data_IF_227342474655
#
_entry.id   IF_227342474655
#
_cell.length_a   1.000
_cell.length_b   1.000
_cell.length_c   1.000
_cell.angle_alpha   90.00
_cell.angle_beta   90.00
_cell.angle_gamma   90.00
#
_symmetry.space_group_name_H-M   'P 1'
#
loop_
_entity.id
_entity.type
_entity.pdbx_description
1 polymer ?
#
# COMPACT_ATOMS: atom_id res chain seq x y z
N UNK A 1 28.29 1.85 -58.00
CA UNK A 1 28.70 0.83 -56.66
C UNK A 1 27.91 1.64 -55.55
N UNK A 2 26.25 1.21 -55.53
CA UNK A 2 25.77 1.17 -53.67
C UNK A 2 25.90 -0.19 -53.28
N UNK A 3 26.22 0.18 -51.76
CA UNK A 3 25.72 -0.85 -50.57
C UNK A 3 25.65 -0.09 -49.22
N UNK A 4 25.10 -0.10 -48.35
CA UNK A 4 24.32 0.93 -47.41
C UNK A 4 24.78 0.95 -46.63
N UNK A 5 24.83 1.97 -45.70
CA UNK A 5 24.76 2.21 -44.00
C UNK A 5 23.48 1.74 -43.43
N UNK A 6 23.56 0.57 -43.35
CA UNK A 6 22.24 0.19 -42.54
C UNK A 6 22.68 0.08 -40.89
N UNK A 7 21.83 1.02 -40.31
CA UNK A 7 20.80 0.57 -39.20
C UNK A 7 21.98 0.42 -37.62
N UNK A 8 22.17 1.11 -36.80
CA UNK A 8 22.54 1.03 -35.37
C UNK A 8 21.32 1.90 -34.37
N UNK A 9 20.23 1.24 -35.21
CA UNK A 9 18.91 1.28 -34.04
C UNK A 9 18.56 -0.13 -33.44
N UNK A 10 19.70 -0.20 -32.29
CA UNK A 10 19.73 -1.23 -31.14
C UNK A 10 18.62 -0.91 -30.32
N UNK A 11 17.79 -1.10 -30.15
CA UNK A 11 16.23 -1.40 -30.11
C UNK A 11 16.72 -1.11 -27.94
N UNK A 12 16.70 0.09 -27.29
CA UNK A 12 16.83 0.06 -26.40
C UNK A 12 15.14 -0.25 -25.67
N UNK A 13 15.04 -1.74 -25.38
CA UNK A 13 13.58 -1.98 -24.50
C UNK A 13 13.50 -1.18 -22.91
N UNK A 14 12.80 -0.36 -23.27
CA UNK A 14 12.05 0.85 -22.36
C UNK A 14 11.98 -0.35 -21.16
N UNK A 15 12.99 -0.63 -19.93
CA UNK A 15 12.69 -0.97 -18.76
C UNK A 15 11.08 -0.42 -18.10
N UNK A 16 10.21 -1.40 -18.19
CA UNK A 16 8.93 -0.36 -17.12
C UNK A 16 9.55 0.11 -15.94
N UNK A 17 8.94 1.34 -15.43
CA UNK A 17 8.76 2.46 -14.91
C UNK A 17 8.46 0.98 -13.25
N UNK A 18 9.09 1.19 -12.23
CA UNK A 18 8.58 0.54 -10.96
C UNK A 18 7.42 1.31 -10.42
N UNK A 19 6.48 1.91 -10.86
CA UNK A 19 5.22 2.23 -11.03
C UNK A 19 4.47 1.50 -11.50
N UNK A 20 4.60 1.39 -13.29
CA UNK A 20 3.81 0.14 -14.31
C UNK A 20 4.44 -1.54 -13.84
N UNK A 21 5.44 -2.07 -13.51
CA UNK A 21 5.79 -2.67 -12.80
C UNK A 21 4.62 -3.34 -11.38
N UNK A 22 5.00 -2.45 -10.60
CA UNK A 22 3.75 -2.15 -9.47
C UNK A 22 2.19 -2.66 -10.08
N UNK A 23 1.76 -1.67 -10.72
CA UNK A 23 0.38 -1.96 -11.71
C UNK A 23 0.36 -3.36 -12.13
N UNK A 24 1.19 -3.70 -12.38
CA UNK A 24 1.22 -5.39 -13.34
C UNK A 24 1.40 -6.15 -11.93
N UNK A 25 1.93 -6.07 -10.64
CA UNK A 25 1.48 -6.70 -9.66
C UNK A 25 -0.07 -6.48 -8.99
N UNK A 26 -0.30 -5.61 -8.85
CA UNK A 26 -1.10 -4.91 -8.17
C UNK A 26 -2.72 -5.94 -9.07
N UNK A 27 -2.55 -5.99 -10.06
CA UNK A 27 -3.45 -6.83 -11.18
C UNK A 27 -3.48 -8.19 -10.86
N UNK A 28 -2.15 -8.93 -11.06
CA UNK A 28 -1.47 -9.85 -10.89
C UNK A 28 -2.20 -10.46 -9.75
N UNK A 29 -2.30 -10.08 -8.46
CA UNK A 29 -2.95 -9.98 -7.12
C UNK A 29 -4.31 -9.76 -6.79
N UNK A 30 -4.88 -9.74 -7.69
CA UNK A 30 -6.30 -9.23 -7.75
C UNK A 30 -6.93 -8.33 -6.57
N UNK A 31 -5.83 -7.21 -6.16
CA UNK A 31 -5.53 -6.57 -4.97
C UNK A 31 -6.86 -5.61 -4.56
N UNK A 32 -7.11 -5.13 -5.63
CA UNK A 32 -8.81 -4.64 -5.51
C UNK A 32 -9.95 -5.36 -5.39
N UNK A 33 -10.12 -6.67 -5.86
CA UNK A 33 -10.70 -7.41 -5.32
C UNK A 33 -11.34 -7.90 -3.67
N UNK A 34 -9.98 -8.08 -4.04
CA UNK A 34 -10.05 -8.67 -2.65
C UNK A 34 -9.91 -7.75 -1.42
N UNK A 35 -9.42 -6.25 -1.42
CA UNK A 35 -9.53 -5.63 -0.78
C UNK A 35 -11.36 -4.92 -0.46
N UNK A 36 -11.76 -5.17 -1.54
CA UNK A 36 -13.84 -5.16 -1.75
C UNK A 36 -13.90 -6.37 -0.70
N UNK A 37 -13.65 -7.81 -0.92
CA UNK A 37 -13.68 -8.08 -0.26
C UNK A 37 -13.40 -8.32 1.29
N UNK A 38 -12.32 -7.30 1.84
CA UNK A 38 -11.67 -7.03 2.47
C UNK A 38 -12.19 -6.46 3.84
N UNK A 39 -12.63 -4.77 2.94
CA UNK A 39 -13.72 -4.01 3.53
C UNK A 39 -15.42 -4.45 3.68
N UNK A 40 -15.62 -5.77 2.77
CA UNK A 40 -17.19 -5.78 3.15
C UNK A 40 -17.55 -6.78 4.65
N UNK A 41 -18.90 -7.31 4.94
CA UNK A 41 -19.43 -7.44 5.95
C UNK A 41 -19.10 -9.23 5.95
N UNK A 42 -18.34 -9.81 5.13
CA UNK A 42 -18.26 -11.20 4.83
C UNK A 42 -17.84 -11.95 5.95
N UNK A 43 -18.32 -12.89 6.66
CA UNK A 43 -17.71 -13.68 7.47
C UNK A 43 -15.94 -13.86 7.56
N UNK A 44 -15.25 -13.88 6.21
CA UNK A 44 -14.03 -14.32 5.53
C UNK A 44 -13.22 -12.85 5.35
N UNK A 45 -13.96 -11.57 5.75
CA UNK A 45 -13.36 -10.32 5.55
C UNK A 45 -11.44 -10.07 6.42
N UNK A 46 -11.77 -10.27 7.03
CA UNK A 46 -10.60 -10.77 8.14
C UNK A 46 -9.34 -11.59 7.74
N UNK A 47 -9.98 -12.50 7.03
CA UNK A 47 -9.02 -13.74 6.81
C UNK A 47 -8.83 -13.08 5.46
N UNK A 48 -9.24 -12.27 4.40
CA UNK A 48 -8.69 -12.08 3.08
C UNK A 48 -7.93 -10.34 3.48
N UNK A 49 -8.01 -9.61 4.27
CA UNK A 49 -7.46 -8.45 4.91
C UNK A 49 -5.86 -9.34 5.34
N UNK A 50 -6.20 -9.75 6.08
CA UNK A 50 -5.08 -10.50 6.96
C UNK A 50 -3.93 -11.17 5.84
N UNK A 51 -4.37 -11.71 5.05
CA UNK A 51 -3.91 -12.82 4.15
C UNK A 51 -3.90 -11.79 3.20
N UNK A 52 -4.33 -10.37 2.51
CA UNK A 52 -3.41 -9.80 1.84
C UNK A 52 -2.34 -8.88 2.50
N UNK A 53 -2.74 -8.34 3.72
CA UNK A 53 -2.02 -7.36 4.35
C UNK A 53 -0.08 -8.44 4.21
N UNK A 54 -0.12 -9.80 4.47
CA UNK A 54 0.82 -10.66 4.43
C UNK A 54 1.73 -10.09 2.88
N UNK A 55 0.77 -10.59 1.73
CA UNK A 55 1.47 -10.36 0.62
C UNK A 55 2.02 -8.60 0.25
N UNK A 56 1.26 -8.19 0.53
CA UNK A 56 1.54 -6.96 0.66
C UNK A 56 2.87 -6.62 0.95
N UNK A 57 2.46 -6.93 2.47
CA UNK A 57 3.77 -6.59 3.92
C UNK A 57 5.62 -7.03 3.13
N UNK A 58 5.16 -8.29 2.95
CA UNK A 58 6.52 -8.96 2.18
C UNK A 58 7.09 -8.30 1.08
N UNK A 59 6.20 -8.59 0.22
CA UNK A 59 6.48 -7.89 -1.28
C UNK A 59 7.00 -6.48 -1.31
N UNK A 60 6.33 -5.77 -0.35
CA UNK A 60 7.15 -4.60 0.04
C UNK A 60 7.91 -4.33 0.55
N UNK A 61 8.68 -5.26 1.66
CA UNK A 61 10.04 -5.42 1.93
C UNK A 61 11.10 -5.93 1.33
N UNK A 62 10.58 -6.84 0.19
CA UNK A 62 11.43 -7.45 -0.86
C UNK A 62 12.44 -6.60 -1.98
N UNK A 63 11.16 -5.35 -2.42
CA UNK A 63 11.36 -4.64 -2.67
C UNK A 63 12.40 -3.67 -2.64
N UNK A 64 12.15 -3.46 -1.48
CA UNK A 64 13.49 -2.10 -1.44
C UNK A 64 12.38 -1.44 0.21
N UNK A 65 10.98 -1.28 0.29
CA UNK A 65 10.41 -0.61 1.34
C UNK A 65 11.13 -0.63 2.77
N UNK A 66 11.20 0.36 3.95
CA UNK A 66 11.86 0.40 4.69
C UNK A 66 10.80 0.88 5.14
N UNK A 67 11.31 0.75 6.98
CA UNK A 67 9.83 0.98 7.91
C UNK A 67 9.95 2.49 8.49
N UNK A 68 11.06 3.42 8.48
CA UNK A 68 10.91 4.28 8.16
C UNK A 68 10.13 5.57 7.00
N UNK A 69 10.17 4.68 5.98
CA UNK A 69 9.18 5.21 4.99
C UNK A 69 7.63 5.00 5.43
N UNK A 70 7.41 3.61 5.83
CA UNK A 70 5.97 3.46 6.02
C UNK A 70 5.59 4.35 7.54
N UNK A 71 6.42 4.35 8.45
CA UNK A 71 5.97 5.36 9.53
C UNK A 71 5.82 6.80 9.55
N UNK A 72 6.48 7.33 8.37
CA UNK A 72 6.09 8.47 7.67
C UNK A 72 4.67 8.98 7.75
N UNK A 73 4.13 8.01 7.03
CA UNK A 73 2.88 7.72 6.39
C UNK A 73 1.77 7.59 7.70
N UNK A 74 2.34 6.23 8.58
CA UNK A 74 1.38 5.74 9.47
C UNK A 74 1.03 6.78 10.93
N UNK A 75 2.01 7.43 11.14
CA UNK A 75 2.01 8.41 12.25
C UNK A 75 0.76 9.26 12.15
N UNK A 76 0.74 9.80 10.96
CA UNK A 76 -0.84 10.07 10.24
C UNK A 76 -2.17 10.11 10.52
N UNK A 77 -2.11 8.60 9.70
CA UNK A 77 -3.27 7.62 10.10
C UNK A 77 -3.60 7.56 11.52
N UNK A 78 -2.49 7.24 12.35
CA UNK A 78 -3.13 6.89 13.67
C UNK A 78 -3.32 8.05 14.50
N UNK A 79 -3.01 9.48 14.25
CA UNK A 79 -3.86 10.70 14.85
C UNK A 79 -5.27 10.39 14.90
N UNK A 80 -5.51 10.09 13.68
CA UNK A 80 -7.16 10.41 12.96
C UNK A 80 -7.39 9.17 13.46
N UNK A 81 -7.13 7.90 13.57
CA UNK A 81 -7.70 7.06 14.96
C UNK A 81 -7.68 7.65 16.31
N UNK A 82 -7.30 7.83 16.53
CA UNK A 82 -7.19 8.25 17.80
C UNK A 82 -8.86 9.59 17.79
N UNK A 83 -8.78 10.20 17.22
CA UNK A 83 -9.45 11.19 16.76
C UNK A 83 -10.66 10.65 16.86
N UNK A 84 -10.94 10.18 15.83
CA UNK A 84 -11.83 9.35 15.03
C UNK A 84 -12.69 7.61 15.62
N UNK A 85 -12.05 7.33 16.47
CA UNK A 85 -12.45 5.85 16.79
C UNK A 85 -13.02 6.05 18.53
N UNK A 86 -13.59 7.16 18.92
CA UNK A 86 -14.46 7.45 20.21
C UNK A 86 -15.53 7.63 19.50
N UNK A 87 -17.30 7.29 19.97
CA UNK A 87 -18.55 7.55 19.63
C UNK A 87 -18.44 8.98 20.44
N UNK A 88 -19.00 9.68 19.50
CA UNK A 88 -18.92 11.30 20.34
C UNK A 88 -20.33 11.69 19.43
N UNK A 89 -20.85 12.76 20.09
CA UNK A 89 -22.36 13.90 19.93
C UNK A 89 -22.03 14.52 18.16
N UNK A 90 -20.66 15.09 18.20
CA UNK A 90 -20.79 15.29 16.78
C UNK A 90 -20.23 14.55 15.55
N UNK A 91 -21.01 13.24 15.27
CA UNK A 91 -20.77 12.36 14.78
C UNK A 91 -20.48 13.39 12.60
N UNK A 92 -21.71 13.78 12.49
CA UNK A 92 -21.54 14.47 11.13
C UNK A 92 -20.50 15.19 10.81
N UNK A 93 -19.66 15.82 11.92
CA UNK A 93 -19.05 16.98 11.86
C UNK A 93 -17.40 16.30 11.93
N UNK A 94 -17.36 15.39 12.97
CA UNK A 94 -16.37 14.18 12.37
C UNK A 94 -16.06 13.42 11.22
N UNK A 95 -17.28 12.73 10.55
CA UNK A 95 -17.09 12.15 9.41
C UNK A 95 -16.87 13.12 8.25
N UNK A 96 -17.24 14.38 8.12
CA UNK A 96 -16.85 15.76 7.16
C UNK A 96 -15.41 15.78 7.18
N UNK A 97 -15.21 15.69 8.53
CA UNK A 97 -13.29 15.99 8.84
C UNK A 97 -12.63 14.91 8.44
N UNK A 98 -13.13 13.79 8.84
CA UNK A 98 -12.29 12.53 8.55
C UNK A 98 -12.17 11.97 6.74
N UNK A 99 -13.86 12.52 5.97
CA UNK A 99 -13.37 12.48 4.51
C UNK A 99 -12.19 13.42 3.83
N UNK A 100 -12.15 14.98 4.38
CA UNK A 100 -11.75 15.49 4.18
C UNK A 100 -10.20 15.17 4.09
N UNK A 101 -10.04 14.44 4.92
CA UNK A 101 -8.14 14.31 5.79
C UNK A 101 -8.04 13.12 4.76
N UNK A 102 -8.84 12.04 4.72
CA UNK A 102 -8.15 10.67 3.99
C UNK A 102 -8.27 10.99 2.30
N UNK A 103 -8.77 12.22 1.77
CA UNK A 103 -8.93 13.03 0.52
C UNK A 103 -7.66 13.24 -0.03
N UNK A 104 -7.13 13.88 1.35
CA UNK A 104 -6.10 14.49 1.20
C UNK A 104 -4.90 13.84 0.93
N UNK A 105 -5.05 12.28 2.09
CA UNK A 105 -4.13 11.41 1.70
C UNK A 105 -3.31 10.71 0.41
N UNK A 106 -4.58 10.81 -0.25
CA UNK A 106 -3.62 10.27 -1.72
C UNK A 106 -2.68 11.22 -2.23
N UNK A 107 -2.57 12.69 -2.52
CA UNK A 107 -1.22 13.07 -2.74
C UNK A 107 -0.40 13.42 -2.18
N UNK A 108 -0.18 12.81 -0.32
CA UNK A 108 0.76 12.86 0.22
C UNK A 108 1.46 11.34 -0.17
N UNK A 109 0.20 10.28 -0.04
CA UNK A 109 0.74 8.64 -0.56
C UNK A 109 1.73 9.03 -1.74
N UNK A 110 1.00 9.64 -3.18
CA UNK A 110 1.81 10.03 -4.38
C UNK A 110 3.17 10.44 -4.05
N UNK A 111 2.74 11.64 -3.74
CA UNK A 111 4.27 11.74 -3.40
C UNK A 111 5.28 11.33 -2.75
N UNK A 112 5.08 11.08 -1.32
CA UNK A 112 5.91 9.72 -0.85
C UNK A 112 6.29 8.84 -1.81
N UNK A 113 5.64 8.07 -2.82
CA UNK A 113 5.93 6.92 -3.55
C UNK A 113 7.13 7.44 -4.88
N UNK A 114 6.56 8.72 -5.15
CA UNK A 114 7.68 9.45 -6.62
C UNK A 114 8.62 9.79 -5.84
N UNK A 115 9.24 10.41 -4.30
CA UNK A 115 10.24 10.43 -3.68
C UNK A 115 11.27 9.40 -4.04
N UNK A 116 10.91 8.55 -3.28
CA UNK A 116 11.23 6.85 -3.21
C UNK A 116 11.96 6.13 -4.38
N UNK A 117 10.80 6.57 -5.37
CA UNK A 117 11.14 5.66 -6.45
C UNK A 117 11.13 4.12 -7.05
N UNK A 118 10.80 3.14 -5.30
CA UNK A 118 11.40 2.20 -5.31
C UNK A 118 9.98 0.85 -5.80
N UNK A 119 10.16 -0.48 -6.54
CA UNK A 119 8.91 -1.19 -6.94
C UNK A 119 7.76 -1.19 -5.43
N UNK A 120 9.19 -1.33 -3.98
CA UNK A 120 8.40 -2.17 -2.60
C UNK A 120 7.19 -0.90 -2.47
N UNK A 121 8.27 0.64 -2.84
CA UNK A 121 7.53 1.52 -1.93
C UNK A 121 5.99 1.85 -3.01
N UNK A 122 5.86 1.77 -4.29
CA UNK A 122 4.66 1.71 -5.24
C UNK A 122 3.69 0.88 -5.17
N UNK A 123 4.13 -0.63 -4.57
CA UNK A 123 3.36 -1.94 -4.22
C UNK A 123 2.25 -1.58 -3.35
N UNK A 124 3.66 -0.82 -2.16
CA UNK A 124 2.22 -0.13 -0.94
C UNK A 124 1.67 0.71 -1.23
N UNK A 125 1.97 1.96 -1.92
CA UNK A 125 1.20 3.21 -2.43
C UNK A 125 0.56 2.82 -3.09
N UNK A 126 -0.29 1.83 -3.99
CA UNK A 126 -0.95 1.39 -5.10
C UNK A 126 -2.37 0.90 -3.87
N UNK A 127 -2.02 -0.25 -3.39
CA UNK A 127 -2.83 -0.85 -2.59
C UNK A 127 -3.24 0.17 -1.22
N UNK A 128 -2.27 0.97 -0.82
CA UNK A 128 -3.11 2.10 -0.05
C UNK A 128 -4.32 2.93 -0.43
N UNK A 129 -3.70 3.14 -1.95
CA UNK A 129 -4.67 4.29 -2.81
C UNK A 129 -6.05 3.71 -3.12
N UNK A 130 -5.61 2.01 -3.18
CA UNK A 130 -7.17 1.44 -3.56
C UNK A 130 -8.06 1.24 -2.33
N UNK A 131 -7.44 0.29 -1.51
CA UNK A 131 -8.00 0.57 0.08
C UNK A 131 -8.61 2.21 0.89
N UNK A 132 -7.96 3.18 0.52
CA UNK A 132 -8.58 4.40 0.55
C UNK A 132 -10.13 4.76 -0.47
N UNK A 133 -9.53 4.31 -1.82
CA UNK A 133 -11.00 4.05 -2.37
C UNK A 133 -12.30 3.32 -1.83
N UNK A 134 -11.95 2.37 -1.64
CA UNK A 134 -13.08 1.55 -0.63
C UNK A 134 -13.79 2.40 0.64
N UNK A 135 -12.43 2.37 1.31
CA UNK A 135 -12.81 3.44 2.46
C UNK A 135 -13.89 4.68 2.06
N UNK A 136 -13.74 5.25 1.38
CA UNK A 136 -14.81 6.71 0.92
C UNK A 136 -15.68 6.51 0.03
N UNK A 137 -15.71 5.20 -0.62
CA UNK A 137 -16.92 4.67 -1.34
C UNK A 137 -17.59 3.65 -0.44
N UNK A 138 -17.51 3.72 0.89
CA UNK A 138 -18.30 2.54 1.87
C UNK A 138 -19.23 3.31 2.04
N UNK A 139 -20.58 2.72 2.35
CA UNK A 139 -21.62 3.07 3.04
C UNK A 139 -21.67 3.66 4.33
N UNK A 140 -20.60 3.09 5.43
CA UNK A 140 -20.59 3.79 6.60
C UNK A 140 -18.78 3.96 6.42
N UNK A 141 -18.60 5.15 6.71
CA UNK A 141 -16.93 5.97 6.45
C UNK A 141 -15.90 5.66 7.30
N UNK A 142 -16.68 5.22 8.64
CA UNK A 142 -16.10 5.41 9.83
C UNK A 142 -15.69 3.78 9.93
N UNK A 143 -16.67 2.69 9.53
CA UNK A 143 -16.60 0.94 9.43
C UNK A 143 -15.46 0.98 8.65
N UNK A 144 -15.22 1.64 7.21
CA UNK A 144 -14.49 1.56 6.21
C UNK A 144 -12.89 2.31 6.66
N UNK A 145 -13.17 3.15 7.30
CA UNK A 145 -11.97 3.71 7.94
C UNK A 145 -11.27 2.76 9.13
N UNK A 146 -11.80 2.20 10.09
CA UNK A 146 -11.46 1.23 10.89
C UNK A 146 -10.50 -0.17 9.86
N UNK A 147 -11.09 -0.41 8.96
CA UNK A 147 -10.59 -1.90 8.24
C UNK A 147 -9.56 -0.97 7.17
N UNK A 148 -9.61 0.15 6.50
CA UNK A 148 -8.55 0.93 6.39
C UNK A 148 -7.10 0.89 7.18
N UNK A 149 -7.13 1.58 8.53
CA UNK A 149 -6.28 1.14 9.33
C UNK A 149 -5.68 -0.20 9.93
N UNK A 150 -6.77 -0.95 10.04
CA UNK A 150 -6.64 -2.73 10.27
C UNK A 150 -5.39 -3.46 9.35
N UNK A 151 -6.30 -2.74 7.90
CA UNK A 151 -4.99 -2.76 6.73
C UNK A 151 -3.46 -2.78 6.72
N UNK A 152 -3.99 -1.86 7.52
CA UNK A 152 -2.49 -0.60 7.39
C UNK A 152 -1.78 -1.31 8.63
N UNK A 153 -2.09 -1.34 9.70
CA UNK A 153 -1.06 -2.07 10.57
C UNK A 153 -0.92 -3.69 10.85
N UNK A 154 -1.74 -4.82 9.80
CA UNK A 154 -1.36 -6.04 9.48
C UNK A 154 -0.21 -5.98 8.42
N UNK A 155 -0.35 -4.68 7.42
CA UNK A 155 0.72 -4.47 6.38
C UNK A 155 1.79 -4.47 7.31
N UNK A 156 2.03 -3.66 8.13
CA UNK A 156 3.22 -2.84 8.73
C UNK A 156 3.80 -4.29 9.59
N UNK A 157 3.26 -5.37 10.23
CA UNK A 157 3.71 -6.07 10.91
C UNK A 157 4.19 -7.00 10.29
N UNK A 158 3.85 -7.48 9.08
CA UNK A 158 4.32 -8.82 7.97
C UNK A 158 5.30 -8.35 7.21
N UNK A 159 5.66 -6.65 7.37
CA UNK A 159 6.85 -5.72 6.65
C UNK A 159 8.28 -6.10 7.66
N UNK A 160 7.73 -5.94 9.07
CA UNK A 160 8.24 -5.89 10.32
C UNK A 160 8.98 -7.28 10.61
N UNK A 161 8.28 -8.73 10.23
CA UNK A 161 8.30 -9.62 10.38
C UNK A 161 9.18 -10.49 9.02
N UNK A 162 8.89 -10.02 7.76
CA UNK A 162 10.05 -9.99 6.72
C UNK A 162 11.46 -9.39 6.79
N UNK A 163 11.26 -8.30 7.79
CA UNK A 163 13.09 -7.31 8.43
C UNK A 163 13.25 -8.45 9.04
N UNK A 164 12.83 -9.21 10.01
CA UNK A 164 13.04 -10.06 11.16
C UNK A 164 14.01 -11.21 11.10
N UNK A 165 13.40 -11.68 9.74
CA UNK A 165 13.27 -12.92 8.87
C UNK A 165 14.82 -12.65 8.14
N UNK A 166 14.73 -11.49 7.42
CA UNK A 166 16.14 -11.64 6.45
C UNK A 166 16.84 -10.90 7.30
N UNK A 167 17.20 -10.35 8.78
CA UNK A 167 18.30 -10.27 9.66
C UNK A 167 19.03 -11.53 10.15
N UNK A 168 17.78 -12.28 10.62
CA UNK A 168 18.20 -13.89 10.90
C UNK A 168 18.82 -14.51 10.46
N UNK A 169 18.33 -14.54 8.84
CA UNK A 169 19.18 -15.28 7.24
C UNK A 169 20.90 -14.98 7.89
N UNK A 170 20.63 -13.70 7.67
CA UNK A 170 22.19 -13.13 7.60
C UNK A 170 23.36 -13.16 8.50
N UNK A 171 22.41 -13.36 9.61
CA UNK A 171 23.01 -13.67 11.16
C UNK A 171 23.66 -15.39 11.26
N UNK A 172 23.16 -16.35 10.52
CA UNK A 172 23.15 -17.53 10.27
C UNK A 172 24.10 -18.19 9.20
N UNK A 173 24.55 -16.82 8.29
CA UNK A 173 24.94 -17.59 6.95
C UNK A 173 26.78 -17.09 7.18
N UNK A 174 27.36 -16.29 7.88
CA UNK A 174 28.40 -15.71 8.82
C UNK A 174 29.22 -16.93 9.58
N UNK A 175 29.18 -18.11 9.01
CA UNK A 175 30.08 -18.83 9.80
C UNK A 175 30.96 -19.82 8.90
#
# INVERSE_FOLDING_TARGET
MNQPQQQRGQQSQSRKSYKDQAKDWISQKDVEGRLRKAFGSDANAAQELVSLAQEVGHASYEHGLTSNQIRNIFGMVKRWEMQYRSESTQKVQQESQLQQELTMLRPKIIYAASRHDELGTWIFALTMLHALDQTLNSGDLRHGFCRFVDLFEAILAFHKEAEAESRKRRSKGGY
#
